data_IF_182021092467
#
_entry.id   IF_182021092467
#
_cell.length_a   1.000
_cell.length_b   1.000
_cell.length_c   1.000
_cell.angle_alpha   90.00
_cell.angle_beta   90.00
_cell.angle_gamma   90.00
#
_symmetry.space_group_name_H-M   'P 1'
#
loop_
_entity.id
_entity.type
_entity.pdbx_description
1 polymer ?
#
# COMPACT_ATOMS: atom_id res chain seq x y z
N UNK A 1 6.04 -0.45 10.34
CA UNK A 1 6.45 0.02 11.70
C UNK A 1 7.44 1.80 11.04
N UNK A 2 8.11 1.46 10.27
CA UNK A 2 8.52 2.56 9.33
C UNK A 2 8.04 3.83 9.44
N UNK A 3 6.74 3.97 8.74
CA UNK A 3 5.69 4.40 8.12
C UNK A 3 5.11 5.26 9.23
N UNK A 4 5.21 4.72 10.73
CA UNK A 4 4.43 5.11 11.65
C UNK A 4 5.98 6.18 12.21
N UNK A 5 6.83 5.48 12.36
CA UNK A 5 7.82 6.57 13.10
C UNK A 5 8.24 7.66 11.99
N UNK A 6 8.17 7.41 10.74
CA UNK A 6 8.51 8.96 9.63
C UNK A 6 7.26 9.48 10.20
N UNK A 7 5.87 9.67 10.33
CA UNK A 7 4.91 10.39 10.52
C UNK A 7 5.13 10.88 12.14
N UNK A 8 5.87 10.31 13.07
CA UNK A 8 6.20 10.85 14.33
C UNK A 8 7.18 11.77 14.26
N UNK A 9 8.47 11.43 13.60
CA UNK A 9 9.24 12.28 13.26
C UNK A 9 8.53 13.63 12.73
N UNK A 10 8.02 13.75 11.35
CA UNK A 10 7.43 14.87 10.97
C UNK A 10 6.11 15.55 11.97
N UNK A 11 5.63 14.58 12.53
CA UNK A 11 4.82 15.47 13.43
C UNK A 11 5.24 15.94 15.06
N UNK A 12 6.68 16.02 15.34
CA UNK A 12 7.15 16.40 16.22
C UNK A 12 7.97 17.42 15.53
N UNK A 13 8.56 17.06 14.55
CA UNK A 13 8.89 18.35 13.86
C UNK A 13 8.41 19.87 13.35
N UNK A 14 7.04 19.28 12.69
CA UNK A 14 6.02 20.22 12.60
C UNK A 14 5.59 20.89 13.82
N UNK A 15 5.36 20.39 14.80
CA UNK A 15 4.77 20.72 16.24
C UNK A 15 5.95 22.27 16.76
N UNK A 16 6.91 21.71 16.50
CA UNK A 16 9.05 22.53 17.32
C UNK A 16 8.36 23.72 16.32
N UNK A 17 7.83 23.56 14.83
CA UNK A 17 8.54 24.75 13.93
C UNK A 17 7.03 25.34 14.32
N UNK A 18 5.75 25.44 14.34
CA UNK A 18 4.55 25.37 14.80
C UNK A 18 4.37 26.16 16.05
N UNK A 19 5.28 25.75 16.95
CA UNK A 19 5.26 26.55 18.56
C UNK A 19 6.60 27.72 18.20
N UNK A 20 7.34 27.60 17.31
CA UNK A 20 8.59 28.92 16.96
C UNK A 20 7.69 29.73 16.09
N UNK A 21 6.48 29.74 15.46
CA UNK A 21 6.53 31.01 14.41
C UNK A 21 5.01 31.32 14.67
N UNK A 22 4.11 30.49 15.43
CA UNK A 22 2.54 30.82 15.62
C UNK A 22 2.23 30.92 17.16
N UNK A 23 1.89 32.47 17.24
CA UNK A 23 0.79 32.24 18.70
C UNK A 23 -0.08 31.68 19.33
N UNK A 24 -0.74 31.25 18.15
CA UNK A 24 -2.02 30.79 18.31
C UNK A 24 -1.48 29.46 18.48
N UNK A 25 -0.68 28.61 17.93
CA UNK A 25 -0.40 27.15 18.26
C UNK A 25 0.36 27.45 20.08
N UNK A 26 0.62 28.47 20.34
CA UNK A 26 1.50 28.59 21.52
C UNK A 26 0.51 28.41 23.14
N UNK A 27 -0.89 29.40 22.56
CA UNK A 27 -1.90 29.57 23.47
C UNK A 27 -3.01 27.93 23.30
N UNK A 28 -2.84 27.39 22.57
CA UNK A 28 -4.14 26.35 22.47
C UNK A 28 -3.32 24.73 23.24
N UNK A 29 -4.57 24.53 23.90
CA UNK A 29 -4.88 23.41 24.67
C UNK A 29 -4.41 22.16 24.32
N UNK A 30 -3.62 20.93 25.38
CA UNK A 30 -2.62 19.99 25.32
C UNK A 30 -3.60 19.19 24.34
N UNK A 31 -4.95 19.22 24.58
CA UNK A 31 -5.95 18.02 23.70
C UNK A 31 -5.52 18.48 21.71
N UNK A 32 -5.47 19.50 21.65
CA UNK A 32 -5.32 20.03 20.17
C UNK A 32 -3.90 19.36 19.67
N UNK A 33 -2.93 19.92 20.40
CA UNK A 33 -1.56 18.96 20.15
C UNK A 33 -1.21 17.49 20.14
N UNK A 34 -2.42 17.18 20.75
CA UNK A 34 -1.89 15.04 20.85
C UNK A 34 -3.06 14.90 19.34
N UNK A 35 -4.45 15.45 19.18
CA UNK A 35 -4.79 15.33 17.78
C UNK A 35 -3.87 15.33 16.80
N UNK A 36 -3.31 16.31 16.48
CA UNK A 36 -2.46 16.99 15.52
C UNK A 36 -1.06 16.02 15.44
N UNK A 37 -0.59 15.24 16.54
CA UNK A 37 0.50 14.23 17.00
C UNK A 37 -0.07 12.71 15.77
N UNK A 38 -1.61 12.47 16.42
CA UNK A 38 -1.97 11.12 16.11
C UNK A 38 -2.56 11.11 14.52
N UNK A 39 -3.32 12.61 14.10
CA UNK A 39 -3.35 12.69 12.56
C UNK A 39 -2.21 12.57 11.48
N UNK A 40 -0.74 13.21 12.08
CA UNK A 40 0.25 12.93 11.37
C UNK A 40 0.95 11.77 11.14
N UNK A 41 0.58 10.75 12.41
CA UNK A 41 1.39 9.31 12.64
C UNK A 41 0.68 8.60 12.06
N UNK A 42 -1.32 8.69 11.87
CA UNK A 42 -2.28 7.93 10.81
C UNK A 42 -1.72 7.87 9.59
N UNK A 43 -1.82 9.64 9.15
CA UNK A 43 -1.23 9.50 7.71
C UNK A 43 0.14 8.93 7.56
N UNK A 44 1.03 8.65 8.09
CA UNK A 44 2.45 8.39 7.96
C UNK A 44 2.21 6.79 7.98
N UNK A 45 1.37 6.19 8.53
CA UNK A 45 0.91 4.60 8.74
C UNK A 45 0.26 4.28 7.40
N UNK A 46 -0.56 4.95 7.02
CA UNK A 46 -1.65 4.33 6.20
C UNK A 46 -0.85 4.97 4.31
N UNK A 47 -0.04 6.01 4.35
CA UNK A 47 1.06 6.01 3.27
C UNK A 47 2.41 4.90 3.17
N UNK A 48 1.96 4.35 3.97
CA UNK A 48 3.37 3.36 4.16
C UNK A 48 2.45 1.98 3.75
N UNK A 49 1.28 1.65 3.98
CA UNK A 49 0.65 0.40 4.01
C UNK A 49 0.39 1.19 2.21
N UNK A 50 -0.39 1.74 1.75
CA UNK A 50 -0.52 1.97 0.21
C UNK A 50 0.67 1.61 -0.42
N UNK A 51 1.90 1.90 -0.13
CA UNK A 51 3.12 1.63 -1.01
C UNK A 51 3.33 0.34 -0.85
N UNK A 52 3.15 -0.38 0.37
CA UNK A 52 3.05 -2.28 0.40
C UNK A 52 2.21 -2.90 -0.45
N UNK A 53 1.07 -1.88 -0.54
CA UNK A 53 0.02 -2.74 -1.26
C UNK A 53 0.25 -2.65 -3.16
N UNK A 54 1.03 -1.77 -2.85
CA UNK A 54 0.76 -1.60 -4.21
C UNK A 54 2.34 -2.23 -4.92
N UNK A 55 3.07 -2.34 -4.07
CA UNK A 55 4.49 -3.51 -4.40
C UNK A 55 4.04 -4.84 -4.25
N UNK A 56 3.31 -5.18 -3.58
CA UNK A 56 2.40 -6.73 -3.50
C UNK A 56 1.77 -6.56 -4.76
N UNK A 57 0.79 -6.08 -5.35
CA UNK A 57 -0.12 -5.75 -5.98
C UNK A 57 0.59 -6.25 -7.69
N UNK A 58 1.90 -5.04 -7.81
CA UNK A 58 3.15 -5.72 -8.64
C UNK A 58 3.80 -7.32 -8.94
N UNK A 59 4.16 -7.46 -7.66
CA UNK A 59 4.93 -8.56 -7.72
C UNK A 59 3.82 -9.40 -8.14
N UNK A 60 2.53 -9.52 -7.57
CA UNK A 60 1.53 -10.71 -7.86
C UNK A 60 1.30 -10.55 -9.15
N UNK A 61 1.17 -9.31 -9.86
CA UNK A 61 0.93 -9.94 -11.04
C UNK A 61 1.89 -10.30 -12.21
N UNK A 62 3.15 -10.04 -12.13
CA UNK A 62 4.38 -10.62 -12.28
C UNK A 62 4.64 -11.81 -12.35
N UNK A 63 4.13 -12.49 -11.25
CA UNK A 63 4.29 -13.84 -10.69
C UNK A 63 2.91 -14.87 -11.30
N UNK A 64 1.74 -13.91 -11.67
CA UNK A 64 0.57 -14.78 -12.25
C UNK A 64 1.20 -14.81 -13.67
N UNK A 65 1.78 -13.64 -14.60
CA UNK A 65 2.07 -13.83 -15.98
C UNK A 65 3.36 -14.94 -16.16
N UNK A 66 4.47 -14.73 -14.99
CA UNK A 66 5.31 -16.07 -15.35
C UNK A 66 4.53 -17.17 -15.34
N UNK A 67 4.02 -17.68 -14.54
CA UNK A 67 2.65 -18.83 -14.26
C UNK A 67 1.77 -19.09 -15.29
N UNK A 68 1.25 -18.19 -16.34
CA UNK A 68 0.80 -18.09 -17.47
C UNK A 68 1.23 -18.64 -18.23
N UNK A 69 2.95 -17.80 -18.53
CA UNK A 69 3.42 -18.57 -19.69
C UNK A 69 4.28 -19.74 -19.63
N UNK A 70 4.55 -20.00 -18.06
CA UNK A 70 4.76 -21.58 -18.00
C UNK A 70 4.56 -22.69 -18.33
N UNK A 71 2.51 -22.80 -18.68
CA UNK A 71 1.28 -23.21 -18.65
C UNK A 71 1.58 -23.33 -20.52
N UNK A 72 1.19 -21.99 -20.29
CA UNK A 72 1.31 -22.26 -21.92
C UNK A 72 2.58 -23.00 -22.61
N UNK A 73 3.66 -22.49 -22.30
CA UNK A 73 4.76 -23.35 -22.63
C UNK A 73 4.65 -24.99 -22.27
N UNK A 74 4.29 -25.18 -21.53
CA UNK A 74 3.86 -26.26 -21.13
C UNK A 74 2.91 -27.35 -22.10
N UNK A 75 1.94 -26.57 -22.24
CA UNK A 75 0.51 -27.27 -23.39
C UNK A 75 1.13 -27.22 -25.05
N UNK A 76 1.99 -26.05 -25.04
CA UNK A 76 2.76 -26.27 -26.63
C UNK A 76 3.66 -26.93 -26.65
N UNK A 77 4.57 -27.69 -25.25
CA UNK A 77 5.04 -28.70 -25.35
C UNK A 77 4.27 -29.84 -25.52
N UNK A 78 3.21 -30.33 -24.97
CA UNK A 78 2.59 -31.78 -24.63
C UNK A 78 1.19 -31.29 -25.94
N UNK A 79 1.77 -30.46 -27.48
CA UNK A 79 0.96 -30.41 -28.74
C UNK A 79 -0.48 -30.49 -28.36
N UNK A 80 -0.76 -29.95 -26.89
CA UNK A 80 -2.61 -29.77 -26.94
C UNK A 80 -2.51 -27.58 -27.14
N UNK A 81 -3.20 -27.32 -28.32
CA UNK A 81 -3.36 -25.99 -28.48
C UNK A 81 -4.70 -25.65 -27.45
N UNK A 82 -4.13 -24.87 -26.27
CA UNK A 82 -5.24 -24.16 -25.21
C UNK A 82 -5.26 -23.21 -25.87
N UNK A 83 -6.81 -22.72 -26.68
CA UNK A 83 -7.06 -21.17 -26.74
C UNK A 83 -6.77 -20.31 -25.95
N UNK A 84 -6.34 -19.11 -25.70
CA UNK A 84 -5.36 -17.93 -24.51
C UNK A 84 -6.66 -17.95 -23.99
N UNK A 85 -8.16 -18.14 -24.29
CA UNK A 85 -9.71 -18.31 -23.89
C UNK A 85 -9.75 -18.91 -22.21
N UNK A 86 -9.09 -20.53 -22.71
CA UNK A 86 -9.84 -21.64 -21.29
C UNK A 86 -8.51 -21.44 -20.58
N UNK A 87 -7.55 -20.91 -20.76
CA UNK A 87 -6.38 -20.96 -19.58
C UNK A 87 -7.18 -19.48 -19.21
N UNK A 88 -7.36 -18.38 -19.44
CA UNK A 88 -7.61 -17.41 -19.21
C UNK A 88 -9.04 -17.34 -17.99
N UNK A 89 -9.93 -18.23 -18.33
CA UNK A 89 -11.36 -19.02 -17.43
C UNK A 89 -10.78 -19.32 -16.31
N UNK A 90 -10.15 -20.05 -16.46
CA UNK A 90 -9.80 -20.98 -15.37
C UNK A 90 -9.08 -20.70 -14.19
N UNK A 91 -8.17 -19.76 -14.40
CA UNK A 91 -7.48 -18.77 -13.38
C UNK A 91 -7.84 -17.75 -12.86
N UNK A 92 -9.63 -16.86 -13.10
CA UNK A 92 -9.84 -16.36 -12.47
C UNK A 92 -10.85 -16.41 -11.29
N UNK A 93 -9.87 -16.24 -10.30
CA UNK A 93 -10.51 -16.88 -8.92
C UNK A 93 -11.32 -15.46 -8.51
N UNK A 94 -12.83 -15.53 -9.30
CA UNK A 94 -14.01 -14.77 -8.66
C UNK A 94 -13.72 -14.24 -7.43
N UNK A 95 -13.59 -13.16 -6.59
CA UNK A 95 -13.35 -12.32 -5.75
C UNK A 95 -14.49 -12.54 -4.72
N UNK A 96 -14.50 -12.94 -3.65
CA UNK A 96 -15.35 -12.74 -2.44
C UNK A 96 -16.58 -11.82 -2.73
N UNK A 97 -18.04 -11.97 -3.32
CA UNK A 97 -18.89 -10.52 -3.13
C UNK A 97 -19.25 -10.77 -1.81
N UNK A 98 -18.82 -9.65 -1.16
CA UNK A 98 -19.21 -8.42 -0.24
C UNK A 98 -20.65 -7.90 -0.59
#
# INVERSE_FOLDING_TARGET
MIGAAQGAVISVVSAMLLRRFSTIYRNVRTQVRVFYHCSWISMGAVFQADKQLLKFQANYYESELKRRSRILDEAAERGIFLEEEAAASSTVIQPPNV
#
